data_IF_913606215085
#
_entry.id   IF_913606215085
#
_cell.length_a   1.000
_cell.length_b   1.000
_cell.length_c   1.000
_cell.angle_alpha   90.00
_cell.angle_beta   90.00
_cell.angle_gamma   90.00
#
_symmetry.space_group_name_H-M   'P 1'
#
loop_
_entity.id
_entity.type
_entity.pdbx_description
1 polymer ?
#
# COMPACT_ATOMS: atom_id res chain seq x y z
N UNK A 1 13.26 1.09 1.71
CA UNK A 1 12.28 1.75 2.21
C UNK A 1 11.85 2.55 1.25
N UNK A 2 13.52 3.08 0.11
CA UNK A 2 13.46 3.62 -1.02
C UNK A 2 12.55 3.17 -1.77
N UNK A 3 12.67 2.37 -2.28
CA UNK A 3 11.60 1.33 -3.84
C UNK A 3 10.08 1.43 -2.32
N UNK A 4 10.07 1.32 -1.51
CA UNK A 4 9.07 0.75 -1.07
C UNK A 4 8.05 2.67 -1.55
N UNK A 5 8.69 3.67 -1.50
CA UNK A 5 8.12 5.30 -1.13
C UNK A 5 8.32 5.58 -2.98
N UNK A 6 9.10 4.83 -3.88
CA UNK A 6 8.83 5.23 -5.15
C UNK A 6 8.08 4.33 -5.57
N UNK A 7 7.94 3.32 -5.38
CA UNK A 7 5.98 2.27 -5.72
C UNK A 7 4.66 3.15 -5.11
N UNK A 8 4.85 3.69 -4.21
CA UNK A 8 4.07 4.44 -3.76
C UNK A 8 3.64 5.93 -4.04
N UNK A 9 4.63 6.11 -5.15
CA UNK A 9 4.82 7.83 -5.64
C UNK A 9 4.28 7.38 -7.43
N UNK A 10 4.47 6.04 -7.48
CA UNK A 10 3.83 5.79 -9.22
C UNK A 10 2.73 5.88 -9.25
N UNK A 11 2.02 6.48 -10.82
CA UNK A 11 0.50 6.36 -10.85
C UNK A 11 -0.18 5.64 -10.46
N UNK A 12 -1.21 5.41 -9.66
CA UNK A 12 -2.03 4.44 -9.48
C UNK A 12 -2.86 3.61 -10.64
N UNK A 13 -2.80 2.31 -10.67
CA UNK A 13 -3.44 1.40 -11.37
C UNK A 13 -5.31 1.47 -11.02
N UNK A 14 -6.13 1.13 -11.83
CA UNK A 14 -7.54 0.76 -11.61
C UNK A 14 -7.46 -0.37 -11.04
N UNK A 15 -8.28 -0.67 -9.76
CA UNK A 15 -8.64 -2.33 -9.23
C UNK A 15 -9.98 -2.43 -9.73
N UNK A 16 -10.19 -3.63 -9.50
CA UNK A 16 -11.77 -3.77 -10.45
C UNK A 16 -12.54 -3.69 -8.95
N UNK A 17 -13.78 -3.57 -9.91
CA UNK A 17 -14.98 -2.38 -8.51
C UNK A 17 -15.60 -3.78 -8.24
N UNK A 18 -16.07 -5.07 -8.79
CA UNK A 18 -16.20 -6.10 -7.80
C UNK A 18 -15.37 -6.34 -6.68
N UNK A 19 -16.20 -6.86 -5.09
CA UNK A 19 -15.39 -6.87 -4.63
C UNK A 19 -14.60 -8.24 -4.49
N UNK A 20 -15.28 -8.89 -5.14
CA UNK A 20 -14.53 -10.20 -5.25
C UNK A 20 -13.28 -10.90 -5.83
N UNK A 21 -12.99 -10.33 -7.13
CA UNK A 21 -11.78 -9.72 -8.07
C UNK A 21 -10.94 -8.69 -7.54
N UNK A 22 -11.28 -7.99 -6.79
CA UNK A 22 -10.70 -7.12 -6.22
C UNK A 22 -9.42 -7.65 -4.77
N UNK A 23 -10.69 -8.43 -4.07
CA UNK A 23 -9.93 -9.64 -2.83
C UNK A 23 -9.15 -10.24 -3.64
N UNK A 24 -9.34 -11.11 -4.31
CA UNK A 24 -8.19 -11.96 -5.13
C UNK A 24 -6.91 -11.05 -5.67
N UNK A 25 -7.04 -9.93 -6.35
CA UNK A 25 -5.74 -9.29 -6.46
C UNK A 25 -5.39 -8.44 -5.87
N UNK A 26 -5.54 -8.86 -4.37
CA UNK A 26 -5.25 -7.89 -3.31
C UNK A 26 -4.42 -9.11 -3.04
N UNK A 27 -4.81 -9.74 -2.72
CA UNK A 27 -4.79 -11.30 -2.04
C UNK A 27 -3.14 -12.19 -2.81
N UNK A 28 -2.87 -11.88 -4.05
CA UNK A 28 -2.27 -12.11 -4.57
C UNK A 28 -0.81 -11.25 -4.63
N UNK A 29 -1.13 -10.18 -4.46
CA UNK A 29 0.19 -9.19 -3.96
C UNK A 29 0.75 -9.28 -3.01
N UNK A 30 -0.33 -9.63 -1.74
CA UNK A 30 0.13 -10.24 -0.06
C UNK A 30 1.07 -11.13 -0.33
N UNK A 31 0.42 -11.95 -1.25
CA UNK A 31 1.70 -13.56 -1.35
C UNK A 31 2.62 -13.60 -2.25
N UNK A 32 2.82 -12.34 -2.70
CA UNK A 32 4.27 -11.78 -4.08
C UNK A 32 5.06 -12.16 -3.18
N UNK A 33 6.49 -12.87 -3.39
CA UNK A 33 8.06 -12.99 -2.73
C UNK A 33 8.65 -11.69 -2.88
N UNK A 34 7.89 -10.53 -3.47
CA UNK A 34 8.86 -8.89 -3.29
C UNK A 34 7.50 -8.29 -2.80
N UNK A 35 8.49 -7.14 -2.20
CA UNK A 35 7.44 -6.03 -1.16
C UNK A 35 6.93 -4.98 -2.10
N UNK A 36 7.55 -4.90 -3.23
CA UNK A 36 7.56 -3.86 -4.86
C UNK A 36 5.69 -4.29 -4.96
N UNK A 37 5.44 -5.68 -5.05
CA UNK A 37 3.87 -5.58 -5.29
C UNK A 37 2.87 -5.42 -4.52
N UNK A 38 3.10 -5.76 -2.73
CA UNK A 38 2.10 -5.16 -2.18
C UNK A 38 2.15 -3.80 -2.04
N UNK A 39 3.76 -2.45 -1.94
CA UNK A 39 3.53 -1.31 -2.54
C UNK A 39 2.36 -0.66 -3.61
N UNK A 40 2.67 -1.62 -4.53
CA UNK A 40 1.98 -0.94 -5.90
C UNK A 40 0.07 -1.32 -5.21
N UNK A 41 0.15 -2.28 -4.61
CA UNK A 41 -1.42 -2.66 -4.09
C UNK A 41 -1.85 -1.63 -3.52
N UNK A 42 -1.05 -1.30 -2.50
CA UNK A 42 -1.31 -0.44 -1.25
C UNK A 42 -1.62 1.15 -2.46
N UNK A 43 -0.89 1.50 -2.61
CA UNK A 43 -0.73 2.77 -4.43
C UNK A 43 -2.48 2.81 -4.95
N UNK A 44 -2.82 1.38 -5.05
CA UNK A 44 -3.30 1.41 -6.00
C UNK A 44 -4.84 1.50 -5.03
N UNK A 45 -4.98 1.07 -4.21
CA UNK A 45 -6.38 1.13 -3.40
C UNK A 45 -6.24 2.43 -2.81
N UNK A 46 -5.45 3.20 -2.37
CA UNK A 46 -5.09 4.51 -2.11
C UNK A 46 -5.62 5.24 -3.20
N UNK A 47 -5.52 4.90 -4.55
CA UNK A 47 -5.77 5.60 -5.41
C UNK A 47 -7.47 5.70 -5.08
N UNK A 48 -7.70 4.55 -5.13
CA UNK A 48 -9.27 4.00 -5.28
C UNK A 48 -10.53 5.09 -4.24
N UNK A 49 -9.53 5.04 -3.32
CA UNK A 49 -9.94 5.58 -1.97
C UNK A 49 -10.60 6.99 -2.49
N UNK A 50 -9.86 7.42 -3.25
CA UNK A 50 -10.22 8.69 -3.91
C UNK A 50 -11.27 9.15 -4.47
N UNK A 51 -12.27 8.39 -5.16
CA UNK A 51 -13.28 8.28 -6.16
C UNK A 51 -13.98 7.14 -5.64
N UNK A 52 -14.13 6.20 -4.26
CA UNK A 52 -14.93 4.95 -4.32
C UNK A 52 -14.66 5.17 -2.97
N UNK A 53 -15.57 4.79 -2.10
CA UNK A 53 -15.71 4.38 -0.66
C UNK A 53 -15.10 2.82 -0.40
N UNK A 54 -14.07 3.05 0.64
CA UNK A 54 -13.11 1.68 0.66
C UNK A 54 -14.30 0.94 1.52
N UNK A 55 -14.53 -0.67 1.14
CA UNK A 55 -14.92 -0.97 2.05
C UNK A 55 -14.26 -1.59 3.12
N UNK A 56 -14.86 -2.30 4.48
CA UNK A 56 -13.97 -2.56 5.49
C UNK A 56 -13.19 -3.67 5.48
N UNK A 57 -13.32 -4.55 4.51
CA UNK A 57 -12.23 -5.57 4.12
C UNK A 57 -10.88 -4.46 3.50
N UNK A 58 -11.26 -3.82 2.68
CA UNK A 58 -10.36 -3.25 1.90
C UNK A 58 -9.51 -2.47 3.21
N UNK A 59 -10.36 -1.81 4.15
CA UNK A 59 -9.34 -1.08 5.25
C UNK A 59 -8.27 -1.98 5.63
N UNK A 60 -9.03 -3.24 6.50
CA UNK A 60 -8.49 -3.95 7.01
C UNK A 60 -7.01 -4.75 6.00
N UNK A 61 -7.57 -4.66 4.53
CA UNK A 61 -6.06 -4.91 4.34
C UNK A 61 -5.00 -3.72 3.89
N UNK A 62 -5.17 -2.88 3.84
CA UNK A 62 -4.68 -1.73 3.78
C UNK A 62 -3.75 -1.40 5.10
N UNK A 63 -4.33 -1.75 6.22
CA UNK A 63 -3.55 -1.23 7.65
C UNK A 63 -3.01 -2.64 7.56
N UNK A 64 -3.32 -3.87 7.60
CA UNK A 64 -2.14 -5.34 7.61
C UNK A 64 -1.17 -4.79 6.58
N UNK A 65 -1.24 -4.52 5.63
CA UNK A 65 -0.31 -4.19 4.31
C UNK A 65 0.81 -2.74 4.54
N UNK A 66 0.20 -1.76 5.46
CA UNK A 66 1.12 -0.99 5.78
C UNK A 66 2.27 -1.21 7.02
N UNK A 67 1.38 -2.27 7.78
CA UNK A 67 2.54 -3.06 8.73
C UNK A 67 3.19 -3.28 8.05
N UNK A 68 3.21 -4.14 7.48
CA UNK A 68 3.90 -5.64 6.62
C UNK A 68 5.07 -4.53 5.74
N UNK A 69 4.38 -4.04 5.07
CA UNK A 69 5.23 -2.54 4.59
C UNK A 69 6.65 -2.49 5.10
N UNK A 70 6.53 -1.36 6.55
CA UNK A 70 6.77 -1.16 7.34
C UNK A 70 8.37 -1.94 8.16
N UNK A 71 7.92 -3.15 8.25
CA UNK A 71 8.43 -4.29 8.96
C UNK A 71 9.87 -4.27 8.17
N UNK A 72 9.11 -5.09 6.68
CA UNK A 72 10.22 -5.18 5.90
C UNK A 72 11.25 -4.10 5.36
N UNK A 73 10.91 -3.00 5.92
CA UNK A 73 11.60 -1.34 4.82
C UNK A 73 12.40 -1.79 6.57
N UNK A 74 12.15 -1.36 7.19
CA UNK A 74 12.83 -1.58 8.62
C UNK A 74 14.12 -2.34 8.34
N UNK A 75 13.87 -3.92 8.30
CA UNK A 75 14.49 -4.65 8.32
C UNK A 75 15.93 -5.01 6.96
N UNK A 76 15.27 -4.63 5.94
CA UNK A 76 16.35 -4.23 4.67
C UNK A 76 17.03 -2.85 4.74
N UNK A 77 16.81 -2.18 5.27
CA UNK A 77 17.42 -0.87 5.67
C UNK A 77 18.39 -0.77 6.51
N UNK A 78 17.53 -1.49 7.65
CA UNK A 78 18.75 -1.49 8.67
C UNK A 78 18.12 -0.32 9.78
N UNK A 79 16.86 0.29 9.57
CA UNK A 79 16.66 1.37 10.05
C UNK A 79 15.32 0.62 11.19
N UNK A 80 15.30 2.14 12.01
CA UNK A 80 14.14 1.88 13.39
C UNK A 80 12.83 1.73 12.68
N UNK A 81 11.94 0.62 12.71
CA UNK A 81 10.80 0.48 12.70
C UNK A 81 9.71 1.69 12.71
N UNK A 82 9.80 2.32 13.63
CA UNK A 82 9.18 3.66 13.90
C UNK A 82 9.50 4.62 12.82
N UNK A 83 10.98 4.56 12.26
CA UNK A 83 11.19 5.24 11.33
C UNK A 83 10.50 5.54 9.85
N UNK A 84 10.52 4.18 9.74
CA UNK A 84 9.86 3.09 8.51
C UNK A 84 8.13 3.12 8.57
N UNK A 85 7.70 3.34 9.67
CA UNK A 85 6.36 3.63 9.63
C UNK A 85 5.57 5.03 9.46
N UNK A 86 6.47 6.02 10.27
CA UNK A 86 6.29 7.43 9.74
C UNK A 86 6.43 7.83 8.07
N UNK A 87 7.47 7.57 8.00
CA UNK A 87 7.96 7.49 6.03
C UNK A 87 6.51 6.68 5.29
N UNK A 88 6.00 5.68 5.56
CA UNK A 88 4.72 4.92 4.83
C UNK A 88 3.86 5.89 4.97
N UNK A 89 3.97 6.32 6.74
CA UNK A 89 2.17 7.19 6.73
C UNK A 89 2.71 8.38 6.13
N UNK A 90 3.38 9.04 5.85
CA UNK A 90 3.44 10.13 5.20
C UNK A 90 3.34 10.06 3.80
N UNK A 91 3.55 9.13 2.75
CA UNK A 91 3.60 8.57 1.80
C UNK A 91 1.89 8.49 1.59
N UNK A 92 1.33 7.60 2.33
CA UNK A 92 -0.32 7.25 2.21
C UNK A 92 -0.68 8.57 2.12
N UNK A 93 -0.20 9.69 3.44
CA UNK A 93 -1.32 11.02 3.71
C UNK A 93 -0.71 11.84 2.37
N UNK A 94 0.02 11.58 1.74
CA UNK A 94 0.21 12.11 0.15
C UNK A 94 -0.65 11.85 -0.85
N UNK A 95 -1.04 10.79 -0.90
CA UNK A 95 -1.30 9.89 -1.74
C UNK A 95 -3.69 10.12 -1.38
N UNK A 96 -3.80 9.82 -0.08
CA UNK A 96 -5.15 10.27 0.55
C UNK A 96 -5.41 11.86 -0.26
N UNK A 97 -4.37 12.86 0.18
CA UNK A 97 -5.01 14.04 -0.46
C UNK A 97 -4.71 14.41 -1.97
N UNK A 98 -4.42 13.17 -2.54
CA UNK A 98 -3.96 13.29 -3.80
C UNK A 98 -2.90 14.30 -4.53
N UNK A 99 -1.83 14.58 -3.73
CA UNK A 99 -0.81 15.35 -3.69
C UNK A 99 0.92 14.49 -4.31
N UNK A 100 0.37 13.78 -4.12
CA UNK A 100 1.28 12.63 -4.38
C UNK A 100 2.08 12.66 -5.84
#
# INVERSE_FOLDING_TARGET
>A
LAMVVARLRAPARPLPDNDRQRVVELKACWQAPQPAALAEAVRDLMGRSRAHRLTPGDKRWLTSACERLSAEAALVDAIDLFKAQAAIQHEIALLKSGVA
#
